data_IF_040461665756
#
_entry.id   IF_040461665756
#
_cell.length_a   1.000
_cell.length_b   1.000
_cell.length_c   1.000
_cell.angle_alpha   90.00
_cell.angle_beta   90.00
_cell.angle_gamma   90.00
#
_symmetry.space_group_name_H-M   'P 1'
#
loop_
_entity.id
_entity.type
_entity.pdbx_description
1 polymer ?
#
# COMPACT_ATOMS: atom_id res chain seq x y z
N UNK A 1 -14.21 10.11 -5.64
CA UNK A 1 -15.34 9.40 -7.07
C UNK A 1 -16.53 9.68 -6.72
N UNK A 2 -17.56 9.95 -7.92
CA UNK A 2 -18.72 10.05 -8.06
C UNK A 2 -19.57 8.99 -8.11
N UNK A 3 -20.72 8.82 -7.03
CA UNK A 3 -21.35 7.90 -6.40
C UNK A 3 -22.49 7.59 -7.94
N UNK A 4 -22.80 8.74 -8.79
CA UNK A 4 -24.06 8.30 -9.44
C UNK A 4 -23.25 7.93 -11.17
N UNK A 5 -21.95 8.08 -10.95
CA UNK A 5 -20.64 7.62 -12.13
C UNK A 5 -20.73 5.91 -11.95
N UNK A 6 -20.75 5.49 -10.25
CA UNK A 6 -20.60 3.72 -10.40
C UNK A 6 -21.78 3.32 -10.53
N UNK A 7 -23.31 4.37 -9.67
CA UNK A 7 -24.75 3.40 -10.03
C UNK A 7 -25.38 3.53 -11.22
N UNK A 8 -24.96 4.76 -11.69
CA UNK A 8 -25.40 4.60 -13.59
C UNK A 8 -25.16 3.59 -14.44
N UNK A 9 -24.17 3.36 -14.18
CA UNK A 9 -23.15 1.84 -14.64
C UNK A 9 -23.40 0.16 -14.02
N UNK A 10 -23.83 0.26 -12.81
CA UNK A 10 -24.55 -0.74 -12.12
C UNK A 10 -25.84 -0.88 -12.72
N UNK A 11 -27.02 -0.05 -12.50
CA UNK A 11 -27.82 -0.41 -13.17
C UNK A 11 -27.90 -0.50 -14.66
N UNK A 12 -27.46 0.05 -15.06
CA UNK A 12 -27.36 -0.53 -16.48
C UNK A 12 -26.92 -1.54 -17.26
N UNK A 13 -25.91 -2.54 -16.60
CA UNK A 13 -25.64 -3.76 -15.97
C UNK A 13 -26.13 -5.11 -15.53
N UNK A 14 -26.49 -4.21 -14.55
CA UNK A 14 -27.85 -5.12 -13.60
C UNK A 14 -29.19 -5.10 -13.55
N UNK A 15 -30.61 -5.53 -14.27
CA UNK A 15 -31.62 -5.22 -14.11
C UNK A 15 -32.23 -4.65 -13.76
N UNK A 16 -31.30 -3.05 -14.35
CA UNK A 16 -31.81 -1.84 -13.66
C UNK A 16 -32.16 -1.56 -11.95
N UNK A 17 -31.63 -2.67 -10.87
CA UNK A 17 -32.02 -2.18 -9.88
C UNK A 17 -31.00 -1.33 -8.79
N UNK A 18 -30.47 -0.85 -8.01
CA UNK A 18 -29.72 -0.22 -7.43
C UNK A 18 -29.04 -1.11 -6.10
N UNK A 19 -28.03 -1.35 -5.91
CA UNK A 19 -27.18 -1.87 -4.70
C UNK A 19 -26.77 -0.90 -3.62
N UNK A 20 -25.85 -1.46 -2.37
CA UNK A 20 -25.41 -0.68 -1.71
C UNK A 20 -24.09 -0.27 -2.06
N UNK A 21 -23.79 1.13 -1.97
CA UNK A 21 -22.52 1.51 -2.22
C UNK A 21 -21.04 1.41 -0.99
N UNK A 22 -20.15 1.27 -1.43
CA UNK A 22 -19.19 0.70 -0.56
C UNK A 22 -17.73 1.50 -1.19
N UNK A 23 -17.05 2.21 -0.17
CA UNK A 23 -15.66 3.00 -0.53
C UNK A 23 -14.41 2.60 0.00
N UNK A 24 -13.56 2.25 -0.40
CA UNK A 24 -12.27 1.79 -0.23
C UNK A 24 -10.65 2.62 -0.41
N UNK A 25 -10.23 3.33 0.62
CA UNK A 25 -8.74 4.00 -0.08
C UNK A 25 -8.04 2.95 -0.43
N UNK A 26 -7.06 3.72 -1.44
CA UNK A 26 -5.55 3.40 -1.41
C UNK A 26 -5.09 3.83 -0.11
N UNK A 27 -3.66 4.09 -0.42
CA UNK A 27 -2.64 4.55 1.06
C UNK A 27 -1.59 4.87 0.85
N UNK A 28 -0.84 6.18 1.20
CA UNK A 28 0.74 6.27 1.16
C UNK A 28 1.01 5.89 2.14
N UNK A 29 2.31 5.39 2.41
CA UNK A 29 3.27 5.09 3.46
C UNK A 29 4.04 6.40 4.02
N UNK A 30 3.93 7.28 5.28
CA UNK A 30 4.63 8.14 4.75
C UNK A 30 6.80 8.08 5.40
N UNK A 31 6.58 6.57 6.25
CA UNK A 31 7.90 6.16 5.83
C UNK A 31 7.91 4.31 6.95
N UNK A 32 8.98 4.14 6.34
CA UNK A 32 8.74 2.13 6.91
C UNK A 32 8.64 1.55 5.90
N UNK A 33 9.30 1.51 4.79
CA UNK A 33 9.44 1.01 3.64
C UNK A 33 9.88 -0.72 3.65
N UNK A 34 9.29 -1.39 3.26
CA UNK A 34 10.54 -2.98 3.65
C UNK A 34 10.66 -3.22 5.03
N UNK A 35 9.93 -2.89 5.71
CA UNK A 35 9.74 -3.20 7.39
C UNK A 35 8.74 -4.16 7.59
N UNK A 36 7.85 -4.46 6.65
CA UNK A 36 6.27 -5.08 7.02
C UNK A 36 6.69 -6.61 7.04
N UNK A 37 7.57 -7.16 6.37
CA UNK A 37 7.73 -8.04 5.81
C UNK A 37 8.73 -9.02 7.28
N UNK A 38 9.54 -7.89 7.09
CA UNK A 38 10.96 -7.96 8.22
C UNK A 38 10.39 -7.97 10.06
N UNK A 39 8.72 -7.83 10.34
CA UNK A 39 8.50 -7.70 11.36
C UNK A 39 8.32 -6.23 11.91
N UNK A 40 8.60 -5.64 11.21
CA UNK A 40 9.01 -3.91 11.59
C UNK A 40 8.12 -3.41 11.79
N UNK A 41 8.21 -1.83 11.91
CA UNK A 41 7.24 -0.92 11.74
C UNK A 41 6.98 -0.31 10.77
N UNK A 42 5.88 0.27 9.85
CA UNK A 42 5.65 0.95 8.75
C UNK A 42 4.04 2.04 9.66
N UNK A 43 4.35 3.12 8.91
CA UNK A 43 3.49 4.47 9.07
C UNK A 43 2.33 5.28 8.16
N UNK A 44 1.49 4.35 7.29
CA UNK A 44 0.59 4.19 6.42
C UNK A 44 -0.36 5.50 6.70
N UNK A 45 -0.90 5.91 6.02
CA UNK A 45 -2.28 6.72 6.20
C UNK A 45 -3.45 6.48 5.13
N UNK A 46 -4.60 6.08 4.84
CA UNK A 46 -5.15 6.08 4.13
C UNK A 46 -5.27 7.10 3.22
N UNK A 47 -5.66 7.37 2.10
CA UNK A 47 -6.14 8.60 1.34
C UNK A 47 -6.97 8.59 0.46
N UNK A 48 -7.59 10.11 0.44
CA UNK A 48 -8.86 10.42 -0.45
C UNK A 48 -9.08 9.43 -1.97
N UNK A 49 -8.09 9.02 -2.54
CA UNK A 49 -8.37 8.05 -3.81
C UNK A 49 -8.20 6.63 -3.80
N UNK A 50 -9.15 5.93 -4.13
CA UNK A 50 -9.82 4.49 -3.80
C UNK A 50 -10.35 4.05 -4.74
N UNK A 51 -11.32 2.82 -4.14
CA UNK A 51 -12.09 1.96 -5.10
C UNK A 51 -13.78 1.70 -4.61
N UNK A 52 -14.87 2.51 -5.46
CA UNK A 52 -15.77 2.47 -5.37
C UNK A 52 -16.66 1.43 -6.07
N UNK A 53 -17.44 0.92 -4.85
CA UNK A 53 -18.28 -0.47 -5.80
C UNK A 53 -19.70 -0.51 -5.52
N UNK A 54 -20.56 -0.45 -6.11
CA UNK A 54 -21.95 -0.84 -6.11
C UNK A 54 -21.95 -2.70 -6.19
N UNK A 55 -22.70 -3.33 -4.86
CA UNK A 55 -22.88 -4.21 -4.59
C UNK A 55 -24.72 -4.71 -4.10
N UNK A 56 -24.45 -5.97 -5.00
CA UNK A 56 -26.34 -5.96 -4.38
C UNK A 56 -26.28 -7.95 -4.44
N UNK A 57 -27.16 -8.32 -3.28
CA UNK A 57 -27.38 -9.78 -3.50
C UNK A 57 -28.42 -10.14 -4.75
N UNK A 58 -27.89 -11.43 -5.88
CA UNK A 58 -28.85 -11.46 -6.90
C UNK A 58 -29.96 -12.73 -6.68
N UNK A 59 -29.81 -13.71 -5.37
CA UNK A 59 -30.95 -14.53 -5.01
C UNK A 59 -30.11 -16.10 -5.64
N UNK A 60 -28.98 -15.98 -6.46
CA UNK A 60 -27.91 -16.95 -7.12
C UNK A 60 -27.02 -17.51 -6.34
N UNK A 61 -26.39 -18.32 -7.10
CA UNK A 61 -24.58 -18.93 -6.50
C UNK A 61 -23.54 -18.02 -7.49
N UNK A 62 -24.36 -17.44 -8.17
CA UNK A 62 -22.84 -16.76 -9.71
C UNK A 62 -22.85 -15.16 -8.54
N UNK A 63 -21.85 -15.20 -8.73
CA UNK A 63 -21.39 -13.50 -8.89
C UNK A 63 -21.05 -12.91 -10.10
N UNK A 64 -21.50 -11.76 -10.30
CA UNK A 64 -21.64 -11.30 -11.94
C UNK A 64 -20.59 -9.97 -11.81
N UNK A 65 -19.59 -9.67 -12.10
CA UNK A 65 -18.31 -8.76 -11.95
C UNK A 65 -18.77 -7.65 -13.06
N UNK A 66 -18.78 -6.58 -13.13
CA UNK A 66 -18.37 -5.45 -14.46
C UNK A 66 -17.35 -4.51 -13.68
N UNK A 67 -15.84 -4.34 -13.97
CA UNK A 67 -15.18 -3.18 -14.01
C UNK A 67 -15.28 -2.45 -14.74
N UNK A 68 -15.89 -1.13 -14.74
CA UNK A 68 -16.20 0.25 -15.32
C UNK A 68 -15.12 0.42 -15.87
N UNK A 69 -14.27 0.69 -15.18
CA UNK A 69 -12.78 1.22 -15.95
C UNK A 69 -12.24 0.79 -16.96
N UNK A 70 -12.13 -0.82 -17.18
CA UNK A 70 -11.65 -1.60 -17.91
C UNK A 70 -12.66 -2.04 -18.68
N UNK A 71 -14.05 -1.47 -18.64
CA UNK A 71 -15.12 -1.99 -19.22
C UNK A 71 -15.37 -3.71 -20.07
N UNK A 72 -15.01 -4.32 -18.88
CA UNK A 72 -14.88 -5.31 -18.63
C UNK A 72 -15.82 -6.64 -17.86
N UNK A 73 -16.13 -7.82 -18.26
CA UNK A 73 -17.31 -8.79 -17.34
C UNK A 73 -17.13 -9.69 -17.24
N UNK A 74 -16.81 -10.44 -15.97
CA UNK A 74 -16.25 -11.53 -15.94
C UNK A 74 -18.10 -12.33 -14.69
N UNK A 75 -17.98 -13.32 -14.95
CA UNK A 75 -18.79 -14.21 -14.13
C UNK A 75 -18.02 -15.69 -13.70
N UNK A 76 -18.49 -16.01 -12.00
CA UNK A 76 -17.93 -17.80 -11.70
C UNK A 76 -18.81 -17.66 -10.23
N UNK A 77 -18.61 -18.68 -9.92
CA UNK A 77 -20.04 -19.40 -9.01
C UNK A 77 -19.11 -19.70 -8.16
N UNK A 78 -19.93 -18.99 -6.69
CA UNK A 78 -19.21 -19.45 -5.16
C UNK A 78 -18.99 -20.49 -4.93
N UNK A 79 -18.99 -21.71 -5.44
CA UNK A 79 -18.86 -22.47 -5.51
C UNK A 79 -17.58 -23.26 -6.40
N UNK A 80 -16.85 -22.51 -7.35
CA UNK A 80 -16.00 -22.76 -8.21
C UNK A 80 -14.75 -23.06 -7.89
N UNK A 81 -14.03 -24.30 -7.81
CA UNK A 81 -12.63 -24.48 -7.56
C UNK A 81 -11.33 -23.60 -7.86
N UNK A 82 -12.11 -23.01 -9.21
CA UNK A 82 -10.92 -22.67 -10.13
C UNK A 82 -11.04 -21.43 -10.12
N UNK A 83 -10.85 -20.28 -9.81
CA UNK A 83 -10.70 -18.45 -10.15
C UNK A 83 -11.04 -18.08 -11.65
N UNK A 84 -11.60 -16.94 -12.01
CA UNK A 84 -11.56 -16.70 -13.22
C UNK A 84 -10.60 -15.96 -13.72
N UNK A 85 -10.08 -16.62 -15.42
CA UNK A 85 -8.58 -15.85 -15.50
C UNK A 85 -8.34 -14.42 -15.32
N UNK A 86 -9.06 -13.02 -15.55
CA UNK A 86 -9.55 -11.95 -15.17
C UNK A 86 -8.48 -12.19 -14.00
N UNK A 87 -7.72 -11.37 -13.88
CA UNK A 87 -6.86 -11.12 -13.17
C UNK A 87 -7.56 -10.10 -11.71
N UNK A 88 -8.39 -9.08 -11.81
CA UNK A 88 -9.00 -8.33 -11.58
C UNK A 88 -9.71 -8.93 -11.02
N UNK A 89 -10.37 -9.90 -11.49
CA UNK A 89 -12.07 -10.26 -11.06
C UNK A 89 -11.38 -11.81 -10.12
N UNK A 90 -10.38 -12.13 -9.96
CA UNK A 90 -9.47 -13.25 -8.86
C UNK A 90 -9.46 -12.10 -7.37
N UNK A 91 -9.42 -10.63 -7.11
CA UNK A 91 -9.71 -10.12 -6.03
C UNK A 91 -10.56 -10.37 -5.54
N UNK A 92 -11.83 -9.86 -6.62
CA UNK A 92 -13.47 -10.74 -5.60
C UNK A 92 -13.48 -12.28 -5.60
N UNK A 93 -13.05 -13.09 -6.30
CA UNK A 93 -12.87 -14.25 -6.35
C UNK A 93 -11.97 -14.46 -4.77
N UNK A 94 -11.05 -14.07 -4.67
CA UNK A 94 -10.24 -14.42 -3.61
C UNK A 94 -10.40 -14.20 -1.99
N UNK A 95 -11.65 -12.99 -2.18
CA UNK A 95 -12.13 -12.32 -1.15
C UNK A 95 -13.34 -13.23 -1.13
N UNK A 96 -14.01 -13.64 -1.70
CA UNK A 96 -15.41 -14.61 -1.83
C UNK A 96 -14.66 -15.93 -0.57
N UNK A 97 -13.66 -16.50 -1.13
CA UNK A 97 -13.07 -17.72 -0.67
C UNK A 97 -12.82 -17.29 0.76
N UNK A 98 -12.04 -15.87 1.01
CA UNK A 98 -11.28 -16.33 1.96
C UNK A 98 -12.43 -15.79 3.03
N UNK A 99 -13.61 -15.28 2.98
CA UNK A 99 -14.82 -15.05 3.43
C UNK A 99 -15.93 -16.62 3.96
N UNK A 100 -15.29 -17.54 3.29
CA UNK A 100 -16.37 -18.62 3.11
C UNK A 100 -15.16 -19.42 4.01
N UNK A 101 -14.22 -19.47 3.84
CA UNK A 101 -12.99 -19.74 4.84
C UNK A 101 -13.30 -19.48 6.38
N UNK A 102 -13.62 -18.54 6.17
CA UNK A 102 -13.91 -17.69 7.89
C UNK A 102 -15.81 -17.92 8.35
N UNK A 103 -15.95 -18.98 7.38
CA UNK A 103 -17.58 -19.29 8.02
C UNK A 103 -18.83 -18.81 7.42
N UNK A 104 -18.52 -17.61 6.57
CA UNK A 104 -19.36 -16.71 6.07
C UNK A 104 -20.35 -17.03 4.88
N UNK A 105 -21.79 -17.64 5.16
CA UNK A 105 -22.65 -17.83 3.92
C UNK A 105 -22.56 -17.23 2.64
N UNK A 106 -21.46 -16.78 1.76
CA UNK A 106 -21.57 -16.02 0.63
C UNK A 106 -22.25 -16.70 -0.12
N UNK A 107 -23.54 -16.14 -0.81
CA UNK A 107 -24.50 -16.04 -1.68
C UNK A 107 -23.78 -15.11 -2.90
N UNK A 108 -24.48 -15.63 -4.63
CA UNK A 108 -24.31 -15.09 -5.49
C UNK A 108 -24.51 -13.58 -5.51
N UNK A 109 -24.23 -12.93 -6.02
CA UNK A 109 -24.36 -11.13 -5.99
C UNK A 109 -23.65 -10.10 -7.16
N UNK A 110 -24.55 -9.54 -7.50
CA UNK A 110 -23.61 -8.58 -8.93
C UNK A 110 -22.90 -7.07 -8.19
N UNK A 111 -21.56 -6.91 -9.33
CA UNK A 111 -21.04 -5.73 -8.35
C UNK A 111 -20.44 -5.41 -9.59
N UNK A 112 -20.73 -3.63 -9.66
CA UNK A 112 -19.94 -2.75 -10.79
C UNK A 112 -19.39 -2.35 -9.71
N UNK A 113 -17.91 -1.74 -10.06
CA UNK A 113 -16.44 -0.67 -9.54
C UNK A 113 -15.90 0.00 -10.35
N UNK A 114 -14.97 1.06 -10.24
CA UNK A 114 -14.62 1.94 -10.40
C UNK A 114 -13.61 2.59 -9.91
N UNK A 115 -12.39 2.96 -10.16
CA UNK A 115 -11.45 3.14 -8.93
C UNK A 115 -10.63 4.63 -9.74
N UNK A 116 -9.99 5.59 -8.95
CA UNK A 116 -9.04 6.95 -8.58
C UNK A 116 -7.77 6.85 -8.70
N UNK A 117 -7.43 5.41 -8.10
CA UNK A 117 -6.19 4.98 -7.59
C UNK A 117 -5.31 5.42 -8.93
N UNK A 118 -4.42 5.94 -9.65
CA UNK A 118 -3.79 5.95 -10.19
C UNK A 118 -2.81 4.79 -10.51
N UNK A 119 -3.02 4.43 -11.76
CA UNK A 119 -2.26 3.03 -12.03
C UNK A 119 -0.76 3.30 -12.00
N UNK A 120 -0.04 1.59 -11.26
CA UNK A 120 1.44 2.34 -10.82
C UNK A 120 1.80 3.28 -10.00
N UNK A 121 0.89 3.90 -8.79
CA UNK A 121 1.44 5.13 -8.51
C UNK A 121 2.02 4.54 -7.02
N UNK A 122 2.07 3.47 -6.89
CA UNK A 122 2.34 2.68 -5.56
C UNK A 122 1.18 3.33 -4.75
N UNK A 123 0.05 3.34 -5.04
CA UNK A 123 -0.76 3.46 -3.92
C UNK A 123 -1.73 2.11 -3.43
N UNK A 124 -1.41 1.22 -4.05
CA UNK A 124 -1.97 -0.06 -3.48
C UNK A 124 -3.55 0.06 -3.81
N UNK A 125 -3.90 -0.23 -5.60
CA UNK A 125 -5.32 -0.08 -5.66
C UNK A 125 -5.74 -1.87 -5.41
N UNK A 126 -5.12 -2.93 -5.46
CA UNK A 126 -5.28 -4.50 -5.25
C UNK A 126 -5.80 -4.47 -3.75
N UNK A 127 -5.27 -3.66 -2.53
CA UNK A 127 -5.26 -3.73 -1.47
C UNK A 127 -6.94 -2.74 -0.76
N UNK A 128 -7.31 -1.71 -1.75
CA UNK A 128 -8.25 -1.10 -1.83
C UNK A 128 -9.22 -1.44 -2.56
N UNK A 129 -9.17 -2.49 -3.76
CA UNK A 129 -10.44 -3.62 -4.01
C UNK A 129 -10.50 -4.69 -2.69
N UNK A 130 -9.47 -5.06 -2.37
CA UNK A 130 -9.80 -6.34 -1.32
C UNK A 130 -10.77 -5.48 -0.56
N UNK A 131 -10.19 -4.76 0.09
CA UNK A 131 -11.26 -4.24 1.17
C UNK A 131 -12.27 -3.33 1.27
N UNK A 132 -12.81 -3.14 -0.28
CA UNK A 132 -14.16 -2.69 -0.86
C UNK A 132 -14.89 -4.15 -0.74
N UNK A 133 -14.39 -4.53 -1.35
CA UNK A 133 -15.00 -6.47 -1.88
C UNK A 133 -15.41 -6.86 0.15
N UNK A 134 -13.97 -6.95 0.92
CA UNK A 134 -14.22 -7.76 1.59
C UNK A 134 -15.29 -6.64 3.01
N UNK A 135 -15.44 -5.23 3.13
CA UNK A 135 -16.30 -4.48 3.41
C UNK A 135 -17.85 -4.80 3.15
N UNK A 136 -18.13 -4.93 1.34
CA UNK A 136 -19.54 -5.22 0.84
C UNK A 136 -20.03 -6.93 1.61
N UNK A 137 -19.13 -7.44 1.22
CA UNK A 137 -19.49 -8.92 1.74
C UNK A 137 -19.80 -9.55 3.16
N UNK A 138 -18.79 -8.53 4.40
CA UNK A 138 -19.15 -8.27 5.86
C UNK A 138 -20.42 -7.47 5.80
N UNK A 139 -21.20 -6.54 5.42
CA UNK A 139 -22.06 -6.00 5.27
C UNK A 139 -23.66 -7.17 4.97
N UNK A 140 -23.21 -7.46 3.40
CA UNK A 140 -24.33 -7.99 3.21
C UNK A 140 -24.38 -9.53 3.33
N UNK A 141 -23.51 -10.28 3.65
CA UNK A 141 -23.82 -11.75 4.16
C UNK A 141 -23.22 -12.59 5.45
N UNK A 142 -22.63 -11.36 6.32
CA UNK A 142 -21.85 -11.73 7.95
C UNK A 142 -22.35 -10.58 8.81
N UNK A 143 -23.19 -9.91 8.47
CA UNK A 143 -24.06 -8.59 9.60
C UNK A 143 -23.06 -8.15 10.23
N UNK A 144 -21.71 -7.54 9.45
CA UNK A 144 -20.99 -7.35 10.18
C UNK A 144 -19.93 -7.22 11.16
N UNK A 145 -20.19 -8.72 11.43
CA UNK A 145 -19.46 -9.91 12.65
C UNK A 145 -18.20 -9.43 12.19
N UNK A 146 -17.37 -9.85 11.01
CA UNK A 146 -15.98 -9.93 10.47
C UNK A 146 -15.58 -9.17 10.95
N UNK A 147 -14.37 -9.14 12.12
CA UNK A 147 -13.42 -7.93 12.46
C UNK A 147 -12.73 -7.50 11.50
N UNK A 148 -11.97 -6.04 11.30
CA UNK A 148 -11.70 -5.23 10.73
C UNK A 148 -10.31 -6.24 10.33
N UNK A 149 -9.36 -7.02 11.43
CA UNK A 149 -8.43 -7.34 11.13
C UNK A 149 -8.82 -8.88 10.58
N UNK A 150 -9.42 -9.61 10.41
CA UNK A 150 -9.82 -10.78 9.52
C UNK A 150 -10.49 -10.44 8.22
N UNK A 151 -10.86 -8.94 7.73
CA UNK A 151 -11.07 -8.70 6.47
C UNK A 151 -9.40 -8.32 6.10
N UNK A 152 -8.89 -7.49 6.62
CA UNK A 152 -7.23 -7.26 6.21
C UNK A 152 -6.67 -8.53 5.79
N UNK A 153 -6.23 -9.22 6.86
CA UNK A 153 -6.02 -10.50 6.52
C UNK A 153 -6.27 -11.54 5.31
N UNK A 154 -7.69 -11.62 5.33
CA UNK A 154 -8.43 -11.87 3.59
C UNK A 154 -8.03 -11.65 2.62
N UNK A 155 -7.87 -10.46 2.47
CA UNK A 155 -6.80 -9.59 1.21
C UNK A 155 -5.53 -9.67 1.38
N UNK A 156 -4.65 -10.02 2.57
CA UNK A 156 -3.29 -10.39 1.97
C UNK A 156 -3.76 -12.22 1.41
N UNK A 157 -4.40 -13.16 2.05
CA UNK A 157 -4.39 -14.39 1.87
C UNK A 157 -4.92 -14.45 0.34
N UNK A 158 -5.72 -13.35 -0.52
CA UNK A 158 -6.15 -13.09 -1.47
C UNK A 158 -4.75 -12.48 -2.41
N UNK A 159 -4.11 -11.77 -2.12
CA UNK A 159 -2.64 -11.55 -2.70
C UNK A 159 -1.93 -13.11 -2.97
N UNK A 160 -1.60 -13.73 -1.63
CA UNK A 160 -1.25 -14.45 -1.34
C UNK A 160 -1.56 -15.82 -2.38
N UNK A 161 -2.95 -16.19 -2.51
CA UNK A 161 -2.78 -17.61 -2.71
C UNK A 161 -3.49 -17.56 -4.15
N UNK A 162 -4.27 -16.34 -4.33
CA UNK A 162 -5.03 -16.22 -5.83
C UNK A 162 -4.11 -15.17 -6.75
N UNK A 163 -3.46 -14.51 -6.24
CA UNK A 163 -2.69 -13.19 -7.07
C UNK A 163 -1.08 -14.26 -7.43
N UNK A 164 -0.46 -14.41 -6.56
CA UNK A 164 0.71 -14.94 -6.37
C UNK A 164 1.87 -14.14 -5.89
N UNK A 165 1.50 -13.14 -5.03
CA UNK A 165 2.30 -11.80 -5.09
C UNK A 165 2.37 -12.26 -3.20
N UNK A 166 3.51 -12.05 -2.54
CA UNK A 166 3.70 -12.38 -0.94
C UNK A 166 4.24 -11.09 -0.08
N UNK A 167 3.04 -10.26 -0.74
CA UNK A 167 2.97 -8.89 0.18
C UNK A 167 3.41 -9.02 2.25
N UNK A 168 3.37 -8.19 2.33
CA UNK A 168 3.09 -7.66 3.89
C UNK A 168 1.91 -6.97 4.11
N UNK A 169 1.56 -7.46 5.34
CA UNK A 169 0.13 -6.43 5.88
C UNK A 169 -0.17 -5.14 6.09
N UNK A 170 0.92 -4.06 5.10
CA UNK A 170 0.68 -2.72 5.40
C UNK A 170 -0.76 -2.36 4.69
N UNK A 171 -0.72 -2.56 3.41
CA UNK A 171 -1.73 -2.35 2.32
C UNK A 171 -3.21 -2.48 2.90
N UNK A 172 -3.44 -3.54 2.63
CA UNK A 172 -4.68 -3.92 3.43
C UNK A 172 -5.12 -3.25 4.79
N UNK A 173 -4.11 -3.72 5.85
CA UNK A 173 -4.44 -2.76 6.89
C UNK A 173 -4.51 -1.62 7.27
N UNK A 174 -3.71 -0.33 6.23
CA UNK A 174 -3.98 0.72 5.92
C UNK A 174 -5.38 0.97 5.35
N UNK A 175 -5.78 0.00 4.29
CA UNK A 175 -7.31 0.52 3.47
C UNK A 175 -7.91 0.18 4.47
N UNK A 176 -8.19 -0.44 5.71
CA UNK A 176 -9.31 -1.45 6.70
C UNK A 176 -9.67 -0.49 7.79
N UNK A 177 -8.24 0.16 8.29
CA UNK A 177 -8.26 1.15 9.31
C UNK A 177 -8.34 2.56 8.93
N UNK A 178 -8.00 3.14 7.86
CA UNK A 178 -7.68 4.20 7.41
C UNK A 178 -8.78 4.92 9.21
N UNK A 179 -7.94 6.69 9.08
CA UNK A 179 -8.99 7.55 9.68
C UNK A 179 -8.65 8.84 9.11
N UNK A 180 -9.48 9.49 8.73
CA UNK A 180 -9.42 10.79 8.78
C UNK A 180 -8.50 11.69 9.38
N UNK A 181 -7.14 12.65 9.05
CA UNK A 181 -6.09 13.46 9.58
C UNK A 181 -5.24 12.56 10.22
N UNK A 182 -5.49 10.91 10.31
CA UNK A 182 -4.66 9.96 11.43
C UNK A 182 -3.96 9.50 10.35
N UNK A 183 -2.47 9.26 10.57
CA UNK A 183 -2.03 8.29 10.43
C UNK A 183 -1.46 6.85 11.30
N UNK A 184 -0.86 6.13 10.59
CA UNK A 184 -0.95 4.34 11.72
C UNK A 184 0.47 4.06 11.81
N UNK A 185 1.06 3.19 13.01
CA UNK A 185 1.72 3.32 13.33
C UNK A 185 1.56 1.79 13.87
N UNK A 186 2.03 0.77 12.83
CA UNK A 186 1.62 -0.47 13.20
C UNK A 186 2.53 -1.03 13.28
N UNK A 187 2.79 -2.03 14.15
CA UNK A 187 3.55 -2.94 14.49
C UNK A 187 3.41 -4.47 13.49
N UNK A 188 4.16 -4.59 12.61
CA UNK A 188 3.55 -5.71 11.80
C UNK A 188 3.94 -7.21 12.39
N UNK A 189 4.47 -7.39 13.52
CA UNK A 189 4.69 -8.27 14.67
C UNK A 189 3.45 -8.63 15.41
N UNK A 190 3.43 -7.80 16.24
CA UNK A 190 1.97 -7.80 17.71
C UNK A 190 0.66 -7.77 16.44
N UNK A 191 0.74 -6.87 15.65
CA UNK A 191 -0.63 -6.14 15.11
C UNK A 191 -1.13 -4.89 15.82
N UNK A 192 -0.23 -5.00 16.87
CA UNK A 192 -0.59 -3.53 17.70
C UNK A 192 -0.66 -2.13 17.00
N UNK A 193 -1.48 -1.09 16.95
CA UNK A 193 -1.22 0.13 15.80
C UNK A 193 -1.68 1.47 17.26
N UNK A 194 -0.90 2.52 16.47
CA UNK A 194 -1.54 3.75 17.15
C UNK A 194 -1.47 4.45 15.83
N UNK A 195 -2.77 5.51 16.36
CA UNK A 195 -2.91 6.48 15.38
C UNK A 195 -1.86 7.92 15.81
N UNK A 196 -1.52 8.28 14.69
CA UNK A 196 -0.97 9.84 14.95
C UNK A 196 -1.58 10.76 14.51
N UNK A 197 -2.12 12.19 15.06
CA UNK A 197 -2.64 12.75 14.49
C UNK A 197 -1.56 13.30 13.04
N UNK A 198 -1.90 14.02 11.91
CA UNK A 198 -1.38 14.33 10.78
C UNK A 198 -2.29 15.27 10.61
N UNK A 199 -2.15 16.48 11.18
CA UNK A 199 -2.57 17.63 10.15
C UNK A 199 -1.46 18.82 10.17
N UNK A 200 -0.66 18.42 8.70
CA UNK A 200 0.60 19.10 8.35
C UNK A 200 0.36 20.96 8.00
N UNK A 201 0.06 21.93 8.92
CA UNK A 201 -0.23 22.89 8.65
C UNK A 201 1.04 23.85 8.15
N UNK A 202 0.53 24.46 6.81
CA UNK A 202 1.36 24.76 6.07
C UNK A 202 2.00 24.34 5.08
N UNK A 203 2.03 22.59 4.89
CA UNK A 203 2.00 21.96 4.09
C UNK A 203 1.29 20.40 3.06
N UNK A 204 1.98 20.21 2.37
CA UNK A 204 0.96 19.42 1.36
C UNK A 204 1.21 18.26 1.43
N UNK A 205 0.77 16.76 1.51
CA UNK A 205 1.61 15.38 0.70
C UNK A 205 1.13 15.83 -0.64
N UNK A 206 2.21 15.56 -1.41
CA UNK A 206 2.28 15.48 -3.19
C UNK A 206 2.75 13.85 -3.68
N UNK A 207 2.14 13.56 -4.10
CA UNK A 207 2.50 12.28 -5.16
C UNK A 207 3.38 12.40 -6.32
N UNK A 208 4.44 12.53 -6.66
CA UNK A 208 5.22 12.81 -7.89
C UNK A 208 5.27 11.20 -8.68
N UNK A 209 4.27 10.89 -10.17
CA UNK A 209 4.85 9.92 -10.80
C UNK A 209 5.30 9.60 -11.95
N UNK A 210 6.68 9.26 -11.84
CA UNK A 210 7.81 9.11 -12.70
C UNK A 210 7.05 8.10 -14.42
N UNK A 211 6.00 7.46 -13.53
CA UNK A 211 4.78 6.43 -14.87
C UNK A 211 5.97 5.55 -15.53
N UNK A 212 7.14 5.41 -14.58
CA UNK A 212 7.79 3.88 -14.73
C UNK A 212 7.01 3.42 -14.64
N UNK A 213 6.82 2.08 -14.98
CA UNK A 213 5.92 1.03 -15.33
C UNK A 213 6.97 -0.26 -13.95
N UNK A 214 6.33 -0.58 -13.29
CA UNK A 214 6.94 -1.55 -12.26
C UNK A 214 5.50 -2.83 -12.12
N UNK A 215 5.94 -4.25 -12.10
CA UNK A 215 5.35 -5.40 -11.98
C UNK A 215 5.87 -6.13 -10.68
N UNK A 216 5.39 -5.92 -9.37
CA UNK A 216 6.39 -6.91 -8.41
C UNK A 216 5.82 -8.03 -8.03
N UNK A 217 5.29 -8.65 -9.42
CA UNK A 217 5.37 -10.21 -9.70
C UNK A 217 6.03 -10.47 -10.46
N UNK A 218 7.35 -10.92 -10.64
CA UNK A 218 8.23 -11.69 -11.38
C UNK A 218 9.54 -10.62 -10.95
N UNK A 219 9.48 -9.39 -10.09
CA UNK A 219 10.54 -8.45 -9.99
C UNK A 219 11.53 -8.92 -8.77
N UNK A 220 12.54 -8.09 -9.06
CA UNK A 220 13.85 -8.60 -7.78
C UNK A 220 13.35 -8.19 -6.38
N UNK A 221 12.05 -8.09 -6.20
CA UNK A 221 11.55 -7.63 -4.71
C UNK A 221 11.61 -8.59 -4.02
N UNK A 222 11.47 -9.80 -4.46
CA UNK A 222 11.42 -11.43 -4.08
C UNK A 222 12.89 -11.57 -3.34
N UNK A 223 13.71 -11.02 -3.90
CA UNK A 223 15.31 -11.26 -3.67
C UNK A 223 15.65 -10.05 -2.60
N UNK A 224 15.05 -9.15 -2.50
CA UNK A 224 14.81 -8.35 -1.37
C UNK A 224 14.43 -8.81 0.38
N UNK A 225 13.57 -9.36 0.08
CA UNK A 225 13.11 -10.20 1.18
C UNK A 225 14.10 -11.41 1.52
N UNK A 226 14.79 -11.93 0.54
CA UNK A 226 15.14 -13.19 0.89
C UNK A 226 17.28 -13.03 1.47
N UNK A 227 17.04 -11.53 1.22
CA UNK A 227 18.76 -11.04 1.51
C UNK A 227 18.21 -10.93 3.44
N UNK A 228 17.32 -10.26 3.29
CA UNK A 228 17.02 -10.13 5.13
C UNK A 228 16.86 -11.84 5.54
N UNK A 229 16.10 -12.74 5.00
CA UNK A 229 16.25 -13.87 5.60
C UNK A 229 17.71 -14.90 5.72
N UNK A 230 18.36 -14.52 4.91
CA UNK A 230 19.50 -15.14 4.67
C UNK A 230 20.61 -14.66 5.77
N UNK A 231 20.43 -13.21 6.29
CA UNK A 231 20.95 -12.72 7.62
C UNK A 231 20.53 -12.86 8.36
N UNK A 232 18.92 -12.99 8.61
CA UNK A 232 18.47 -13.76 9.88
C UNK A 232 18.98 -14.91 10.13
N UNK A 233 19.16 -16.27 9.09
CA UNK A 233 20.11 -17.27 9.14
C UNK A 233 21.32 -17.37 9.94
N UNK A 234 22.19 -16.26 9.41
CA UNK A 234 23.47 -15.91 9.94
C UNK A 234 23.17 -15.71 11.62
N UNK A 235 22.66 -15.07 11.74
CA UNK A 235 22.39 -14.51 13.19
C UNK A 235 22.01 -15.56 13.97
N UNK A 236 21.21 -16.54 13.72
CA UNK A 236 20.59 -17.58 14.20
C UNK A 236 21.63 -18.37 14.84
N UNK A 237 23.06 -18.44 13.47
CA UNK A 237 23.90 -19.70 13.65
C UNK A 237 24.92 -18.74 14.54
N UNK A 238 25.00 -17.43 14.34
CA UNK A 238 26.15 -16.88 15.15
C UNK A 238 25.96 -17.12 16.70
N UNK A 239 24.50 -16.65 16.93
CA UNK A 239 23.95 -16.49 18.19
C UNK A 239 23.08 -17.87 18.76
N UNK A 240 23.20 -18.86 18.78
CA UNK A 240 22.46 -19.95 18.99
C UNK A 240 21.72 -20.03 20.41
N UNK A 241 22.06 -19.32 21.64
CA UNK A 241 21.21 -19.16 22.44
C UNK A 241 20.00 -17.81 22.06
N UNK A 242 19.92 -17.31 21.23
CA UNK A 242 19.14 -16.69 21.06
C UNK A 242 18.17 -16.31 19.48
N UNK A 243 16.87 -16.34 19.54
CA UNK A 243 15.92 -16.76 19.12
C UNK A 243 15.64 -15.47 17.60
N UNK A 244 16.13 -15.77 16.77
CA UNK A 244 15.41 -14.39 15.37
C UNK A 244 14.73 -14.94 14.26
N UNK A 245 13.41 -14.60 14.67
CA UNK A 245 12.33 -14.52 13.80
C UNK A 245 12.84 -13.85 12.22
N UNK A 246 12.76 -12.61 12.86
CA UNK A 246 12.95 -11.56 11.45
C UNK A 246 14.68 -10.34 11.80
N UNK A 247 14.62 -9.83 11.21
CA UNK A 247 15.75 -8.98 10.92
C UNK A 247 14.83 -7.79 12.63
N UNK A 248 13.78 -7.62 12.78
CA UNK A 248 13.25 -7.34 13.92
C UNK A 248 14.12 -7.16 15.45
N UNK A 249 14.48 -8.68 15.38
CA UNK A 249 15.35 -9.02 16.43
C UNK A 249 16.47 -9.07 16.29
N UNK A 250 17.41 -7.89 15.46
CA UNK A 250 18.35 -7.73 15.04
C UNK A 250 18.69 -6.37 15.99
N UNK A 251 19.87 -6.32 16.43
CA UNK A 251 20.51 -4.99 16.93
C UNK A 251 21.96 -4.89 16.12
N UNK A 252 22.16 -3.52 16.18
CA UNK A 252 23.55 -2.88 15.45
C UNK A 252 24.60 -3.81 15.17
N UNK A 253 24.96 -3.80 16.82
CA UNK A 253 25.94 -4.82 17.16
C UNK A 253 25.99 -6.38 16.44
N UNK A 254 25.04 -6.95 16.94
CA UNK A 254 24.49 -8.85 16.23
C UNK A 254 24.65 -8.06 14.51
N UNK A 255 24.04 -7.60 13.80
CA UNK A 255 24.55 -7.52 12.88
C UNK A 255 25.90 -7.04 12.23
N UNK A 256 26.59 -6.08 13.05
CA UNK A 256 27.77 -6.41 12.21
C UNK A 256 29.00 -7.45 12.76
N UNK A 257 28.24 -8.50 13.99
CA UNK A 257 29.33 -9.75 14.09
C UNK A 257 28.88 -10.49 13.45
N UNK A 258 28.17 -10.52 12.37
CA UNK A 258 28.01 -11.23 11.43
C UNK A 258 28.57 -10.87 9.76
N UNK A 259 28.94 -9.63 10.38
CA UNK A 259 29.11 -8.75 8.18
C UNK A 259 29.71 -9.71 7.40
N UNK A 260 30.99 -10.63 8.05
CA UNK A 260 31.99 -11.47 7.75
C UNK A 260 31.20 -13.02 7.03
N UNK A 261 30.25 -12.93 7.43
CA UNK A 261 29.80 -14.67 6.89
C UNK A 261 28.27 -14.50 6.57
N UNK A 262 27.81 -13.30 5.91
CA UNK A 262 26.69 -13.02 4.75
C UNK A 262 27.55 -11.73 3.49
N UNK A 263 26.88 -12.15 2.38
CA UNK A 263 27.31 -11.13 1.45
C UNK A 263 27.47 -10.16 1.59
N UNK A 264 28.00 -8.89 0.91
CA UNK A 264 28.08 -7.59 1.05
C UNK A 264 26.45 -6.86 0.78
N UNK A 265 26.09 -7.52 -0.49
CA UNK A 265 25.15 -7.04 -0.63
C UNK A 265 23.73 -7.20 0.26
N UNK A 266 23.65 -8.47 1.42
CA UNK A 266 23.02 -9.15 2.32
C UNK A 266 22.86 -8.46 3.45
N UNK A 267 23.96 -8.27 3.92
CA UNK A 267 24.20 -6.80 4.71
C UNK A 267 24.09 -5.28 4.87
N UNK A 268 24.03 -5.18 3.47
CA UNK A 268 23.75 -3.37 3.29
C UNK A 268 22.12 -3.52 3.22
N UNK A 269 21.47 -4.55 2.58
CA UNK A 269 20.16 -4.27 2.98
C UNK A 269 19.68 -4.43 4.01
N UNK A 270 19.91 -5.10 4.97
CA UNK A 270 19.58 -5.32 6.57
C UNK A 270 20.25 -4.45 7.19
N UNK A 271 21.23 -3.80 6.89
CA UNK A 271 21.38 -1.90 7.23
C UNK A 271 20.67 -1.47 6.91
N UNK A 272 19.87 -1.14 5.90
CA UNK A 272 19.10 -0.61 5.71
C UNK A 272 17.67 -0.84 6.34
N UNK A 273 17.44 -1.77 6.60
CA UNK A 273 15.99 -2.35 7.67
C UNK A 273 16.18 -1.66 8.79
N UNK A 274 17.18 -2.26 9.30
CA UNK A 274 17.48 -1.73 10.96
C UNK A 274 17.56 -0.24 10.94
N UNK A 275 18.09 0.40 10.06
CA UNK A 275 18.26 2.47 9.96
C UNK A 275 16.71 2.51 9.78
N UNK A 276 15.63 1.78 8.93
CA UNK A 276 14.56 2.44 8.66
C UNK A 276 13.62 2.17 10.10
N UNK A 277 13.73 0.92 10.53
CA UNK A 277 12.91 0.52 11.93
C UNK A 277 13.31 1.69 12.39
N UNK A 278 14.80 2.57 12.88
CA UNK A 278 14.63 3.46 13.68
C UNK A 278 14.50 4.86 13.37
N UNK A 279 14.42 5.09 12.15
CA UNK A 279 13.61 6.02 11.34
C UNK A 279 12.21 6.37 12.00
N UNK A 280 11.15 5.41 11.34
CA UNK A 280 9.77 5.09 11.30
C UNK A 280 9.38 6.07 13.10
N UNK A 281 10.23 5.50 14.19
CA UNK A 281 10.17 5.61 15.83
C UNK A 281 10.73 7.01 15.96
N UNK A 282 11.57 7.54 15.16
CA UNK A 282 12.43 9.10 15.40
C UNK A 282 10.85 10.10 14.55
N UNK A 283 10.91 9.72 13.46
CA UNK A 283 9.33 10.48 12.42
C UNK A 283 8.37 10.68 13.97
N UNK A 284 7.61 9.28 14.16
CA UNK A 284 6.59 9.06 15.81
C UNK A 284 7.05 10.29 16.68
N UNK A 285 7.80 10.42 16.72
CA UNK A 285 8.34 11.21 17.96
C UNK A 285 8.51 12.86 17.27
N UNK A 286 8.93 13.01 16.19
CA UNK A 286 8.79 14.67 15.64
C UNK A 286 7.46 15.11 15.23
N UNK A 287 6.36 14.15 14.86
CA UNK A 287 5.13 14.35 14.54
C UNK A 287 4.35 15.08 15.61
N UNK A 288 4.82 14.07 17.15
CA UNK A 288 4.03 14.70 18.05
C UNK A 288 4.34 15.69 18.34
N UNK A 289 5.89 16.51 18.45
CA UNK A 289 6.30 17.41 18.71
C UNK A 289 5.76 18.50 17.18
N UNK A 290 5.15 18.23 16.66
CA UNK A 290 4.86 18.89 15.28
C UNK A 290 6.30 19.65 14.80
N UNK A 291 7.23 18.92 14.32
CA UNK A 291 8.66 19.31 13.75
C UNK A 291 8.85 18.25 12.73
N UNK A 292 8.16 19.25 11.28
CA UNK A 292 7.85 18.69 10.05
C UNK A 292 9.08 18.59 9.49
N UNK A 293 10.01 19.28 9.71
CA UNK A 293 11.59 19.44 9.40
C UNK A 293 12.45 18.29 9.52
N UNK A 294 12.46 17.74 10.73
CA UNK A 294 12.93 16.50 11.17
C UNK A 294 12.03 15.12 10.62
N UNK A 295 10.54 15.35 9.81
CA UNK A 295 10.34 14.21 9.47
C UNK A 295 10.75 14.20 7.78
N UNK A 296 10.81 15.70 7.38
CA UNK A 296 11.14 15.87 5.87
C UNK A 296 12.94 15.00 5.83
N UNK A 297 13.76 15.30 6.72
CA UNK A 297 14.89 14.95 6.90
C UNK A 297 15.04 13.51 6.70
N UNK A 298 14.38 12.50 7.62
CA UNK A 298 14.12 11.01 7.66
C UNK A 298 13.52 10.64 6.20
N UNK A 299 12.65 11.22 5.34
CA UNK A 299 11.99 10.90 4.44
C UNK A 299 13.46 10.79 3.24
N UNK A 300 14.34 12.04 3.48
CA UNK A 300 15.73 12.37 2.22
C UNK A 300 16.49 10.53 2.88
N UNK A 301 16.84 10.18 4.29
CA UNK A 301 17.42 9.71 4.77
C UNK A 301 16.77 8.37 4.22
N UNK A 302 15.25 8.23 4.36
CA UNK A 302 14.68 6.86 3.68
C UNK A 302 15.18 6.47 2.23
N UNK A 303 15.29 7.90 1.59
CA UNK A 303 15.32 7.26 -0.13
C UNK A 303 16.59 7.03 -0.08
N UNK A 304 17.62 7.78 0.53
CA UNK A 304 19.06 7.29 -0.05
C UNK A 304 19.20 6.00 0.39
N UNK A 305 18.67 5.33 1.77
CA UNK A 305 18.74 3.77 1.77
C UNK A 305 17.85 3.19 1.08
N UNK A 306 16.72 3.60 0.37
CA UNK A 306 16.50 2.35 -0.67
C UNK A 306 17.14 2.41 -2.07
N UNK A 307 17.70 3.65 -2.31
CA UNK A 307 18.88 3.97 -3.32
C UNK A 307 19.62 3.62 -3.66
N UNK A 308 20.14 3.39 -2.61
CA UNK A 308 21.99 2.85 -2.46
C UNK A 308 22.18 1.83 -1.93
N UNK A 309 21.16 1.11 -0.58
CA UNK A 309 21.39 0.10 -0.19
C UNK A 309 20.54 -0.96 0.04
N UNK A 310 19.43 -0.45 -0.06
CA UNK A 310 18.18 -1.60 -0.67
C UNK A 310 18.34 -1.76 -1.85
N UNK A 311 18.97 -1.00 -2.91
CA UNK A 311 18.84 -1.16 -4.53
C UNK A 311 16.84 -1.05 -5.06
N UNK A 312 16.07 -0.51 -4.53
CA UNK A 312 14.90 -0.09 -5.38
C UNK A 312 14.18 1.28 -5.82
N UNK A 313 15.67 1.48 -6.16
CA UNK A 313 15.07 2.98 -6.66
C UNK A 313 15.54 2.50 -8.54
N UNK A 314 15.19 4.07 -8.87
CA UNK A 314 15.62 3.76 -10.43
C UNK A 314 15.83 5.48 -11.01
N UNK A 315 16.34 5.33 -12.16
CA UNK A 315 16.73 6.71 -12.78
C UNK A 315 16.29 8.17 -12.42
N UNK A 316 14.72 7.46 -12.58
CA UNK A 316 13.74 8.60 -12.62
C UNK A 316 13.24 8.98 -11.73
N UNK A 317 12.58 7.92 -10.29
CA UNK A 317 12.88 8.11 -8.90
C UNK A 317 13.93 9.19 -8.12
N UNK A 318 15.20 8.49 -8.58
CA UNK A 318 16.43 9.24 -7.66
C UNK A 318 16.42 11.22 -7.95
N UNK A 319 16.20 10.70 -9.92
CA UNK A 319 16.20 12.55 -10.49
C UNK A 319 14.96 13.00 -9.82
N UNK A 320 13.29 12.59 -9.42
CA UNK A 320 12.79 13.41 -9.01
C UNK A 320 12.85 13.48 -7.56
N UNK A 321 13.64 13.11 -7.01
CA UNK A 321 13.60 12.95 -5.10
C UNK A 321 15.04 14.50 -5.68
N UNK A 322 15.90 14.52 -6.35
CA UNK A 322 16.90 15.15 -6.85
C UNK A 322 16.39 16.94 -6.84
N UNK A 323 15.53 16.29 -7.70
CA UNK A 323 14.83 18.13 -8.42
C UNK A 323 14.19 18.42 -7.11
N UNK A 324 13.25 17.49 -6.37
CA UNK A 324 12.57 17.74 -4.92
C UNK A 324 13.90 18.41 -3.83
N UNK A 325 14.92 18.14 -3.80
CA UNK A 325 15.66 18.84 -2.88
C UNK A 325 16.25 19.90 -3.46
N UNK A 326 16.48 20.30 -5.05
CA UNK A 326 16.93 21.20 -5.33
C UNK A 326 15.97 22.77 -4.84
N UNK A 327 14.83 22.12 -5.39
CA UNK A 327 13.32 23.10 -5.17
C UNK A 327 13.38 23.52 -3.45
N UNK A 328 14.09 23.37 -2.33
CA UNK A 328 13.74 22.98 -0.75
C UNK A 328 12.89 22.21 -0.36
N UNK A 329 12.06 21.61 -1.01
CA UNK A 329 10.97 20.07 -0.67
C UNK A 329 11.36 20.45 0.72
N UNK A 330 10.68 19.90 1.89
CA UNK A 330 11.22 19.72 3.28
C UNK A 330 11.63 18.25 3.15
N UNK A 331 10.56 17.51 2.80
CA UNK A 331 11.14 15.75 2.46
C UNK A 331 10.34 15.19 1.37
N UNK A 332 11.65 14.03 0.32
CA UNK A 332 10.80 13.25 -0.63
C UNK A 332 11.26 11.81 -0.38
N UNK A 333 11.01 11.01 -0.63
CA UNK A 333 11.28 9.28 -0.98
C UNK A 333 10.72 8.95 -2.06
N UNK A 334 10.93 7.95 -2.55
CA UNK A 334 10.35 6.49 -2.70
C UNK A 334 9.04 5.67 -2.18
N UNK A 335 7.81 6.04 -2.75
CA UNK A 335 6.97 5.58 -2.06
C UNK A 335 6.36 3.81 -2.57
N UNK A 336 6.33 3.05 -1.53
CA UNK A 336 6.15 1.91 -1.99
C UNK A 336 7.44 0.56 -2.21
N UNK A 337 7.15 -0.44 -3.03
CA UNK A 337 7.78 -1.30 -3.12
C UNK A 337 9.29 -0.63 -4.44
N UNK A 338 9.24 0.43 -4.79
CA UNK A 338 10.12 0.96 -5.54
C UNK A 338 10.13 0.16 -6.84
N UNK A 339 11.26 0.40 -7.75
CA UNK A 339 11.72 0.20 -8.91
C UNK A 339 10.64 0.75 -10.33
N UNK A 340 9.98 1.99 -10.02
CA UNK A 340 9.02 2.47 -10.23
C UNK A 340 7.94 3.33 -9.54
N UNK A 341 7.35 3.90 -10.08
CA UNK A 341 5.96 4.40 -9.40
C UNK A 341 6.14 5.68 -9.41
N UNK A 342 5.56 6.42 -7.43
CA UNK A 342 5.76 7.79 -7.21
C UNK A 342 7.02 7.86 -6.34
N UNK A 343 7.49 9.27 -6.40
CA UNK A 343 7.89 9.64 -5.02
C UNK A 343 6.66 10.25 -4.12
N UNK A 344 7.19 10.28 -3.22
CA UNK A 344 5.77 10.80 -2.24
C UNK A 344 7.03 12.43 -1.16
N UNK A 345 6.30 13.44 -1.21
CA UNK A 345 6.74 14.48 -1.21
C UNK A 345 6.09 15.60 0.18
N UNK A 346 6.78 15.73 1.07
CA UNK A 346 6.18 16.91 1.94
C UNK A 346 6.66 18.14 1.35
N UNK A 347 5.51 19.38 0.94
CA UNK A 347 5.64 20.54 0.54
C UNK A 347 5.11 21.44 1.22
N UNK A 348 6.22 22.89 1.48
CA UNK A 348 5.19 24.02 2.35
C UNK A 348 4.44 24.23 1.34
N UNK A 349 3.25 25.06 1.75
CA UNK A 349 1.92 25.64 1.17
C UNK A 349 2.99 26.52 -0.26
N UNK A 350 3.53 27.88 0.07
CA UNK A 350 4.30 28.60 -0.32
C UNK A 350 5.07 28.11 -1.42
N UNK A 351 5.72 26.88 -1.44
CA UNK A 351 6.49 26.36 -2.61
C UNK A 351 5.96 25.32 -3.37
N UNK A 352 4.39 25.47 -3.14
CA UNK A 352 3.94 24.05 -4.04
C UNK A 352 3.69 24.05 -5.14
N UNK A 353 2.94 25.65 -5.82
CA UNK A 353 3.30 25.91 -7.30
C UNK A 353 4.25 25.69 -8.01
N UNK A 354 5.22 26.99 -7.42
CA UNK A 354 6.84 26.90 -8.04
C UNK A 354 7.47 25.27 -8.25
N UNK A 355 7.38 24.35 -7.04
CA UNK A 355 7.84 23.01 -7.12
C UNK A 355 7.17 21.78 -8.24
N UNK A 356 5.50 22.36 -8.11
CA UNK A 356 4.90 21.53 -9.53
C UNK A 356 5.09 21.69 -10.65
N UNK A 357 5.58 23.39 -10.58
CA UNK A 357 5.96 23.74 -12.22
C UNK A 357 7.44 23.36 -12.58
N UNK A 358 8.05 23.53 -11.67
CA UNK A 358 9.68 23.19 -11.89
C UNK A 358 10.16 21.44 -12.04
N UNK A 359 9.59 20.98 -11.51
CA UNK A 359 9.36 18.93 -11.49
C UNK A 359 8.81 18.67 -12.57
N UNK A 360 7.81 19.37 -13.27
CA UNK A 360 7.33 18.94 -14.68
C UNK A 360 7.82 19.17 -15.73
N UNK A 361 8.74 20.64 -15.86
CA UNK A 361 9.39 21.04 -16.60
C UNK A 361 10.47 20.40 -16.90
N UNK A 362 11.18 20.10 -15.51
CA UNK A 362 12.43 19.72 -15.28
C UNK A 362 12.31 17.98 -16.12
N UNK A 363 11.73 17.33 -15.62
CA UNK A 363 11.10 15.62 -15.85
C UNK A 363 10.82 15.39 -17.16
N UNK A 364 10.16 16.54 -17.97
CA UNK A 364 9.45 16.20 -19.15
C UNK A 364 11.15 16.49 -19.95
N UNK A 365 11.43 17.63 -20.18
CA UNK A 365 13.23 18.30 -20.36
C UNK A 365 14.22 17.20 -20.42
N UNK A 366 13.85 15.98 -19.66
CA UNK A 366 15.07 14.77 -19.17
C UNK A 366 14.49 13.59 -20.01
N UNK A 367 13.24 13.42 -19.83
CA UNK A 367 12.44 11.99 -19.91
C UNK A 367 11.82 12.00 -21.39
N UNK A 368 11.37 13.36 -21.98
CA UNK A 368 10.66 13.38 -23.11
C UNK A 368 9.19 13.26 -22.50
N UNK A 369 8.19 12.84 -21.48
CA UNK A 369 7.62 13.08 -21.01
C UNK A 369 6.98 13.89 -19.65
N UNK A 370 5.65 13.99 -19.37
CA UNK A 370 5.11 14.99 -17.79
C UNK A 370 5.44 13.69 -16.47
N UNK A 371 5.53 14.00 -15.76
CA UNK A 371 5.34 13.37 -14.53
C UNK A 371 3.87 13.45 -14.40
N UNK A 372 2.83 12.61 -13.28
CA UNK A 372 1.66 12.70 -13.19
C UNK A 372 1.55 13.50 -11.92
N UNK A 373 1.24 14.92 -10.97
CA UNK A 373 1.16 14.98 -9.87
C UNK A 373 -0.28 14.84 -9.11
N UNK A 374 -0.28 14.21 -8.13
CA UNK A 374 -1.28 13.72 -7.01
C UNK A 374 -1.21 14.39 -5.81
N UNK A 375 -1.54 15.63 -5.32
CA UNK A 375 -1.99 15.67 -3.80
C UNK A 375 -3.03 14.92 -3.24
N UNK A 376 -2.55 14.22 -2.23
CA UNK A 376 -3.66 13.37 -1.27
C UNK A 376 -3.62 13.99 -0.47
N UNK A 377 -4.96 13.28 0.33
CA UNK A 377 -5.10 14.28 2.23
C UNK A 377 -5.82 12.67 2.69
N UNK A 378 -5.07 12.98 3.66
CA UNK A 378 -5.77 11.31 4.75
C UNK A 378 -6.71 11.50 5.26
N UNK A 379 -7.55 10.73 4.74
CA UNK A 379 -8.70 9.68 4.79
C UNK A 379 -9.53 9.12 5.47
N UNK A 380 -11.11 8.82 5.96
CA UNK A 380 -11.16 7.55 6.47
C UNK A 380 -10.95 6.05 6.06
N UNK A 381 -10.73 5.18 6.54
CA UNK A 381 -10.86 3.68 5.79
C UNK A 381 -12.23 3.18 5.35
N UNK A 382 -12.06 1.59 4.54
CA UNK A 382 -12.79 1.00 3.72
C UNK A 382 -14.29 1.32 4.65
N UNK A 383 -15.53 1.79 4.34
CA UNK A 383 -16.70 1.94 4.90
C UNK A 383 -18.06 1.98 3.52
N UNK A 384 -19.04 1.92 4.51
CA UNK A 384 -20.38 1.92 3.83
C UNK A 384 -20.63 3.46 3.27
N UNK A 385 -21.14 3.65 2.13
CA UNK A 385 -21.21 4.67 1.53
C UNK A 385 -23.19 5.19 2.11
N UNK A 386 -23.38 3.74 1.58
CA UNK A 386 -25.18 4.42 1.89
C UNK A 386 -25.61 2.85 1.25
#
# INVERSE_FOLDING_TARGET
MDIEFVRSRFIKHFDGKTGNIYFSPGRINLIGEHTDYNGGFVFPGAVDKGIMAEVRPNGTDTVMCYSIDLKDRVEFKVGDPEGPRATWARFIYGMVQEFKALGVDVKGFNIAFAGDVPLGAGMSSSAAMESCFGCALNDLFADNKVSKWDIALAGQATEHKYIGVNCGIMDQFASVFGKEGKLMRLDCRSREFEYFPFDPQGYKLVLVNSKVKHELAGSPYNDRRKSCENVVTALGKHFPDKKFETLRDANWEELEAVKAEVSAEDYQRAHFVLGEKDRVLAVCDALVAGDYETVGQKMYETHYGLSKEYEVSCEELDYLNDVAKENGVTGSRIMGGGFGGCTINLVKDDLYETFIENVTAKFNAKYGHKPEIYPVIISEGSHKVC
#
